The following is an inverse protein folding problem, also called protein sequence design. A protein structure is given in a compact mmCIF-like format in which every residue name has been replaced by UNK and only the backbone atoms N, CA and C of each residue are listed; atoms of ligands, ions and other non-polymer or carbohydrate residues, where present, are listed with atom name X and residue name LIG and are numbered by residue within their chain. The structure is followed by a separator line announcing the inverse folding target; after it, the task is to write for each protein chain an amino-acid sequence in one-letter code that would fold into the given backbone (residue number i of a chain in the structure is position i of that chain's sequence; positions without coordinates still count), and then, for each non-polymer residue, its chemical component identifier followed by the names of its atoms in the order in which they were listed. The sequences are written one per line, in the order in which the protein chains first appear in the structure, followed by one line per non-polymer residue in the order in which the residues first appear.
data_IF_278019372698
#
_entry.id   IF_278019372698
#
_cell.length_a   1.000
_cell.length_b   1.000
_cell.length_c   1.000
_cell.angle_alpha   90.00
_cell.angle_beta   90.00
_cell.angle_gamma   90.00
#
_symmetry.space_group_name_H-M   'P 1'
#
loop_
_entity.id
_entity.type
_entity.pdbx_description
1 polymer ?
#
# COMPACT_ATOMS: atom_id res chain seq x y z
N UNK A 1 4.02 53.80 78.05
CA UNK A 1 3.77 52.55 79.22
C UNK A 1 3.17 51.39 78.74
N UNK A 2 3.95 49.98 79.12
CA UNK A 2 3.95 49.17 78.50
C UNK A 2 4.18 48.65 76.99
N UNK A 3 5.16 47.88 76.09
CA UNK A 3 5.66 47.11 76.39
C UNK A 3 4.66 45.66 76.66
N UNK A 4 4.06 44.17 76.16
CA UNK A 4 5.09 43.32 75.78
C UNK A 4 4.76 42.74 74.23
N UNK A 5 5.54 42.36 73.28
CA UNK A 5 5.86 41.37 72.39
C UNK A 5 4.97 40.04 72.13
N UNK A 6 4.85 39.70 70.67
CA UNK A 6 5.52 38.27 70.35
C UNK A 6 5.58 38.44 68.51
N UNK A 7 6.77 37.38 68.53
CA UNK A 7 7.23 37.34 66.99
C UNK A 7 6.66 36.05 66.89
N UNK A 8 5.95 35.90 65.50
CA UNK A 8 6.17 34.61 64.41
C UNK A 8 6.09 34.54 63.22
N UNK A 9 7.56 34.00 62.52
CA UNK A 9 7.70 34.02 61.09
C UNK A 9 5.98 33.54 60.32
N UNK A 10 5.91 33.91 59.23
CA UNK A 10 4.83 32.87 58.02
C UNK A 10 5.09 33.55 56.41
N UNK A 11 6.24 33.14 56.13
CA UNK A 11 5.43 33.65 54.71
C UNK A 11 5.07 32.80 54.58
N UNK A 12 4.26 33.05 53.18
CA UNK A 12 3.49 32.56 51.84
C UNK A 12 2.27 33.20 51.38
N UNK A 13 2.21 34.20 50.92
CA UNK A 13 1.34 34.58 49.66
C UNK A 13 1.08 33.39 48.76
N UNK A 14 0.27 32.73 48.88
CA UNK A 14 0.15 31.70 47.58
C UNK A 14 -0.98 32.15 46.67
N UNK A 15 -0.33 33.26 45.60
CA UNK A 15 -0.91 33.61 44.55
C UNK A 15 -1.77 32.15 44.02
N UNK A 16 -3.34 32.05 44.57
CA UNK A 16 -3.93 30.98 43.13
C UNK A 16 -3.47 31.63 42.08
N UNK A 17 -2.65 31.86 40.99
CA UNK A 17 -2.65 31.52 39.29
C UNK A 17 -3.46 29.97 39.09
N UNK A 18 -4.77 30.60 38.64
CA UNK A 18 -5.55 29.34 37.74
C UNK A 18 -3.86 28.77 36.31
N UNK A 19 -3.58 27.60 36.45
CA UNK A 19 -3.29 27.23 35.36
C UNK A 19 -3.94 26.85 34.08
N UNK A 20 -3.17 27.89 33.02
CA UNK A 20 -4.24 27.54 31.90
C UNK A 20 -3.32 26.87 31.27
N UNK A 21 -3.97 25.33 31.02
CA UNK A 21 -3.15 24.46 30.66
C UNK A 21 -3.36 24.66 28.98
N UNK A 22 -3.07 24.67 28.52
CA UNK A 22 -2.79 24.74 27.00
C UNK A 22 -2.12 23.43 26.27
N UNK A 23 -3.53 22.89 25.95
CA UNK A 23 -3.59 21.78 25.28
C UNK A 23 -2.54 21.85 23.54
N UNK A 24 -1.37 21.10 23.83
CA UNK A 24 -0.58 21.66 22.61
C UNK A 24 -1.42 20.46 21.23
N UNK A 25 -2.30 20.85 20.31
CA UNK A 25 -3.04 20.18 19.36
C UNK A 25 -1.21 19.97 18.65
N UNK A 26 -0.61 18.85 18.61
CA UNK A 26 0.64 18.21 17.50
C UNK A 26 -0.40 17.86 16.37
N UNK A 27 -0.48 18.72 15.21
CA UNK A 27 -0.60 18.99 13.83
C UNK A 27 0.37 18.05 13.34
N UNK A 28 0.13 16.76 13.31
CA UNK A 28 0.79 16.00 12.48
C UNK A 28 0.89 16.36 10.87
N UNK A 29 1.68 17.52 10.11
CA UNK A 29 2.00 17.54 9.11
C UNK A 29 1.97 15.97 8.07
N UNK A 30 1.18 15.21 8.04
CA UNK A 30 0.74 13.83 7.66
C UNK A 30 1.64 14.43 5.98
N UNK A 31 3.02 13.62 5.09
CA UNK A 31 3.21 13.74 4.15
C UNK A 31 2.05 13.82 3.19
N UNK A 32 1.48 14.34 2.44
CA UNK A 32 0.65 14.74 1.95
C UNK A 32 0.99 14.06 0.33
N UNK A 33 1.49 13.00 -0.01
CA UNK A 33 1.18 12.24 -1.55
C UNK A 33 0.35 12.43 -1.93
N UNK A 34 0.50 13.30 -3.48
CA UNK A 34 -0.53 13.75 -4.26
C UNK A 34 -0.87 12.89 -5.00
N UNK A 35 -1.72 12.73 -5.80
CA UNK A 35 -1.80 11.61 -6.86
C UNK A 35 -2.16 12.24 -7.99
N UNK A 36 -1.48 12.40 -9.08
CA UNK A 36 -1.44 13.03 -10.48
C UNK A 36 -2.09 12.40 -11.18
N UNK A 37 -2.52 11.13 -10.98
CA UNK A 37 -3.14 10.63 -12.05
C UNK A 37 -4.47 11.48 -12.26
N UNK A 38 -5.69 11.83 -11.11
CA UNK A 38 -6.86 12.47 -11.13
C UNK A 38 -6.92 13.82 -11.41
N UNK A 39 -5.81 14.60 -11.58
CA UNK A 39 -5.73 15.80 -12.05
C UNK A 39 -6.39 16.60 -13.34
N UNK A 40 -6.72 15.67 -13.95
CA UNK A 40 -7.25 16.25 -15.37
C UNK A 40 -8.28 17.46 -15.55
N UNK A 41 -9.12 18.16 -14.42
CA UNK A 41 -9.16 19.37 -14.63
C UNK A 41 -8.78 20.35 -13.30
N UNK A 42 -7.84 20.19 -13.09
CA UNK A 42 -6.78 20.99 -12.01
C UNK A 42 -7.79 21.63 -11.19
N UNK A 43 -8.72 21.54 -10.71
CA UNK A 43 -9.88 22.10 -9.57
C UNK A 43 -9.95 21.07 -8.47
N UNK A 44 -9.14 19.78 -8.30
CA UNK A 44 -9.59 18.93 -7.15
C UNK A 44 -8.20 17.80 -6.89
N UNK A 45 -7.07 18.59 -6.34
CA UNK A 45 -6.19 17.98 -6.15
C UNK A 45 -6.25 16.78 -5.00
N UNK A 46 -5.58 15.30 -5.72
CA UNK A 46 -6.29 14.30 -4.82
C UNK A 46 -4.86 13.84 -3.95
N UNK A 47 -5.10 13.88 -2.95
CA UNK A 47 -4.34 12.85 -1.94
C UNK A 47 -4.38 11.41 -1.53
N UNK A 48 -3.31 10.54 -1.56
CA UNK A 48 -3.55 9.12 -1.25
C UNK A 48 -3.65 9.23 0.04
N UNK A 49 -4.65 8.40 0.20
CA UNK A 49 -5.80 8.88 1.63
C UNK A 49 -5.80 6.91 2.07
N UNK A 50 -6.36 6.41 3.87
CA UNK A 50 -6.81 4.82 3.67
C UNK A 50 -7.94 4.75 3.38
N UNK A 51 -7.55 3.45 2.48
CA UNK A 51 -8.98 3.03 1.50
C UNK A 51 -9.26 1.39 1.76
N UNK A 52 -9.97 1.68 3.28
CA UNK A 52 -10.93 0.09 3.57
C UNK A 52 -11.39 -1.03 2.21
N UNK A 53 -11.49 -1.89 2.12
CA UNK A 53 -12.27 -2.70 1.35
C UNK A 53 -12.34 -2.74 -0.24
N UNK A 54 -10.59 -2.59 -0.55
CA UNK A 54 -9.84 -2.36 -1.71
C UNK A 54 -9.82 -4.49 -1.95
N UNK A 55 -10.72 -4.61 -2.80
CA UNK A 55 -10.61 -6.29 -3.25
C UNK A 55 -9.36 -6.63 -4.36
N UNK A 56 -9.21 -5.73 -5.19
CA UNK A 56 -8.24 -6.21 -5.81
C UNK A 56 -7.25 -4.56 -5.55
N UNK A 57 -6.02 -4.85 -6.06
CA UNK A 57 -4.84 -3.42 -5.13
C UNK A 57 -5.29 -3.58 -4.17
N UNK A 58 -5.31 -4.51 -2.95
CA UNK A 58 -5.25 -4.17 -1.35
C UNK A 58 -4.24 -3.70 -0.85
N UNK A 59 -2.83 -4.27 -1.59
CA UNK A 59 -1.55 -3.98 -0.87
C UNK A 59 -1.51 -2.18 -0.72
N UNK A 60 -2.34 -1.23 -1.31
CA UNK A 60 -2.31 -0.11 -1.79
C UNK A 60 -3.54 0.84 -0.04
N UNK A 61 -4.35 -0.11 0.34
CA UNK A 61 -5.29 0.13 1.37
C UNK A 61 -5.24 1.16 2.49
N UNK A 62 -3.69 0.62 3.00
CA UNK A 62 -3.24 1.91 3.90
C UNK A 62 -3.20 3.30 3.47
N UNK A 63 -2.70 3.48 2.28
CA UNK A 63 -2.13 4.44 1.40
C UNK A 63 -2.73 4.61 0.19
N UNK A 64 -4.00 4.78 -0.15
CA UNK A 64 -4.60 4.49 -1.83
C UNK A 64 -4.71 5.94 -2.40
N UNK A 65 -4.23 6.26 -3.42
CA UNK A 65 -4.69 7.21 -4.27
C UNK A 65 -6.54 6.94 -4.59
N UNK A 66 -6.83 5.82 -5.22
CA UNK A 66 -7.96 5.29 -5.88
C UNK A 66 -9.12 5.19 -4.79
N UNK A 67 -10.30 4.79 -5.51
CA UNK A 67 -11.34 4.02 -4.71
C UNK A 67 -11.86 3.27 -5.16
N UNK A 68 -12.46 2.30 -3.97
CA UNK A 68 -13.05 1.01 -3.95
C UNK A 68 -13.91 1.66 -5.77
N UNK A 69 -14.42 2.06 -6.26
CA UNK A 69 -15.80 2.40 -7.17
C UNK A 69 -14.39 2.34 -8.71
N UNK A 70 -13.30 3.36 -8.25
CA UNK A 70 -12.51 3.62 -9.51
C UNK A 70 -12.11 2.00 -9.67
N UNK A 71 -11.27 1.04 -9.07
CA UNK A 71 -11.11 -0.28 -8.85
C UNK A 71 -11.73 -1.15 -9.73
N UNK A 72 -13.17 -1.62 -8.99
CA UNK A 72 -14.39 -2.27 -9.69
C UNK A 72 -14.65 -1.95 -10.89
N UNK A 73 -14.51 -0.82 -11.44
CA UNK A 73 -14.48 -0.41 -12.97
C UNK A 73 -13.33 -1.05 -14.00
N UNK A 74 -12.41 -0.96 -13.35
CA UNK A 74 -10.82 -1.13 -14.44
C UNK A 74 -11.13 -2.81 -14.64
N UNK A 75 -11.40 -3.24 -13.46
CA UNK A 75 -11.24 -5.02 -13.12
C UNK A 75 -12.67 -5.61 -13.94
N UNK A 76 -13.91 -4.65 -13.72
CA UNK A 76 -15.35 -5.67 -14.05
C UNK A 76 -15.28 -5.57 -15.72
N UNK A 77 -13.97 -4.99 -16.45
CA UNK A 77 -14.43 -4.96 -18.45
C UNK A 77 -12.85 -5.76 -18.33
N UNK A 78 -12.27 -6.42 -17.71
CA UNK A 78 -11.01 -7.38 -17.69
C UNK A 78 -11.22 -8.50 -18.04
N UNK A 79 -10.71 -9.00 -19.45
CA UNK A 79 -10.78 -11.05 -19.68
C UNK A 79 -9.70 -11.12 -18.77
N UNK A 80 -10.47 -12.77 -18.77
CA UNK A 80 -9.25 -13.10 -17.83
C UNK A 80 -8.07 -13.32 -18.92
N UNK A 81 -7.28 -13.21 -18.44
CA UNK A 81 -5.28 -13.93 -19.28
C UNK A 81 -5.55 -15.47 -18.80
N UNK A 82 -5.62 -16.47 -20.14
CA UNK A 82 -5.70 -17.57 -20.53
C UNK A 82 -4.46 -18.26 -20.70
N UNK A 83 -4.18 -19.42 -19.80
CA UNK A 83 -3.15 -20.36 -19.55
C UNK A 83 -1.98 -19.37 -18.68
N UNK A 84 -1.94 -17.85 -18.14
CA UNK A 84 -1.56 -16.97 -17.52
C UNK A 84 -1.01 -18.21 -16.44
N UNK A 85 0.81 -18.09 -16.22
CA UNK A 85 1.10 -18.60 -14.76
C UNK A 85 0.62 -17.49 -13.63
N UNK A 86 0.90 -18.40 -12.66
CA UNK A 86 0.49 -17.47 -11.28
C UNK A 86 1.33 -15.66 -10.93
N UNK A 87 3.07 -16.18 -11.28
CA UNK A 87 3.55 -14.43 -11.83
C UNK A 87 3.03 -14.14 -12.68
N UNK A 88 2.73 -14.53 -13.86
CA UNK A 88 2.15 -13.63 -15.21
C UNK A 88 1.10 -13.09 -14.26
N UNK A 89 -0.05 -13.41 -14.12
CA UNK A 89 -0.70 -13.16 -13.52
C UNK A 89 -0.87 -11.97 -12.48
N UNK A 90 0.00 -12.03 -11.01
CA UNK A 90 -0.14 -11.50 -10.06
C UNK A 90 1.05 -9.93 -10.93
N UNK A 91 1.90 -10.03 -11.64
CA UNK A 91 2.47 -9.18 -12.45
C UNK A 91 1.72 -8.58 -13.34
N UNK A 92 0.67 -8.78 -13.66
CA UNK A 92 -0.38 -8.24 -14.67
C UNK A 92 -1.62 -7.28 -13.49
N UNK A 93 -1.62 -7.93 -12.60
CA UNK A 93 -2.49 -7.33 -11.40
C UNK A 93 -1.95 -6.19 -11.16
N UNK A 94 -0.46 -6.45 -10.94
CA UNK A 94 0.05 -5.18 -10.16
C UNK A 94 0.25 -3.90 -10.77
N UNK A 95 0.16 -4.73 -12.52
CA UNK A 95 0.59 -3.24 -13.15
C UNK A 95 -0.61 -2.47 -13.30
N UNK A 96 -1.88 -3.07 -13.49
CA UNK A 96 -3.19 -2.29 -13.50
C UNK A 96 -3.66 -1.70 -12.41
N UNK A 97 -2.60 -1.66 -11.49
CA UNK A 97 -3.41 -1.30 -9.63
C UNK A 97 -2.33 0.07 -9.92
N UNK A 98 -1.39 0.37 -10.97
CA UNK A 98 -0.53 1.55 -10.93
C UNK A 98 -1.33 2.78 -10.62
N UNK A 99 -2.75 3.42 -10.85
CA UNK A 99 -3.28 4.40 -10.60
C UNK A 99 -3.75 4.43 -8.99
N UNK A 100 -3.70 3.39 -8.16
CA UNK A 100 -3.73 3.37 -6.89
C UNK A 100 -2.75 3.67 -5.93
N UNK A 101 -1.31 3.19 -6.28
CA UNK A 101 -0.23 3.78 -5.81
C UNK A 101 0.18 5.04 -5.27
N UNK A 102 0.33 5.49 -4.41
CA UNK A 102 0.38 6.62 -3.01
C UNK A 102 1.82 7.17 -3.85
N UNK A 103 2.88 6.41 -4.81
CA UNK A 103 3.75 7.31 -4.99
C UNK A 103 4.01 8.03 -6.34
N UNK A 104 2.95 7.83 -7.09
CA UNK A 104 2.61 8.34 -8.47
C UNK A 104 2.94 9.94 -8.48
N UNK A 105 3.45 10.44 -7.86
CA UNK A 105 3.88 12.21 -7.72
C UNK A 105 5.53 11.58 -8.07
N UNK A 106 6.03 10.84 -7.94
CA UNK A 106 7.34 10.32 -8.46
C UNK A 106 7.63 9.85 -9.80
N UNK A 107 6.83 9.27 -10.65
CA UNK A 107 7.00 8.43 -12.06
C UNK A 107 5.16 8.78 -12.57
N UNK A 108 4.70 9.19 -12.51
CA UNK A 108 3.34 9.78 -13.09
C UNK A 108 3.47 11.07 -13.36
N UNK A 109 3.20 11.44 -15.32
CA UNK A 109 3.28 12.79 -16.36
C UNK A 109 2.07 12.98 -16.63
N UNK A 110 1.99 12.98 -18.23
CA UNK A 110 1.08 12.55 -18.71
C UNK A 110 0.46 11.55 -18.83
N UNK A 111 1.28 10.27 -18.70
CA UNK A 111 0.76 8.57 -18.44
C UNK A 111 2.16 8.61 -17.91
N UNK A 112 1.25 7.31 -16.99
CA UNK A 112 2.18 6.41 -16.23
C UNK A 112 3.89 6.07 -16.87
N UNK A 113 4.83 6.24 -16.25
CA UNK A 113 5.97 5.97 -16.30
C UNK A 113 5.87 4.17 -16.00
N UNK A 114 6.28 3.90 -16.63
CA UNK A 114 6.54 2.36 -16.12
C UNK A 114 8.55 1.41 -16.37
N UNK A 115 9.26 1.03 -15.60
CA UNK A 115 10.43 0.62 -14.96
C UNK A 115 10.63 -0.12 -16.90
N UNK A 116 11.30 -0.39 -17.28
CA UNK A 116 11.64 -1.08 -18.82
C UNK A 116 11.80 -2.50 -17.98
N UNK A 117 12.03 -3.37 -16.85
CA UNK A 117 12.95 -4.02 -16.46
C UNK A 117 11.19 -5.09 -16.03
N UNK A 118 10.56 -4.04 -15.41
CA UNK A 118 8.85 -4.58 -14.95
C UNK A 118 8.26 -4.80 -16.31
N UNK A 119 8.38 -4.05 -17.13
CA UNK A 119 7.95 -4.23 -18.34
C UNK A 119 8.30 -5.97 -19.55
N UNK A 120 9.77 -5.28 -19.18
CA UNK A 120 10.44 -6.74 -20.06
C UNK A 120 10.04 -8.67 -19.17
N UNK A 121 10.19 -8.38 -17.73
CA UNK A 121 9.89 -9.65 -16.87
C UNK A 121 8.68 -10.48 -17.09
N UNK A 122 7.40 -8.91 -17.24
CA UNK A 122 5.93 -9.37 -17.19
C UNK A 122 6.11 -9.93 -18.46
N UNK A 123 6.58 -9.34 -19.94
CA UNK A 123 6.70 -9.89 -20.71
C UNK A 123 6.81 -11.15 -21.33
N UNK A 124 7.97 -11.50 -20.67
CA UNK A 124 8.94 -12.75 -20.37
C UNK A 124 7.80 -13.86 -19.62
N UNK A 125 7.26 -13.31 -19.03
CA UNK A 125 6.27 -14.18 -17.62
C UNK A 125 5.12 -14.52 -18.21
N UNK A 126 4.39 -14.20 -19.36
CA UNK A 126 3.15 -13.64 -19.93
C UNK A 126 3.07 -13.81 -21.25
N UNK A 127 4.16 -13.79 -21.88
CA UNK A 127 4.36 -14.09 -23.59
C UNK A 127 3.36 -15.61 -24.18
N UNK A 128 3.56 -16.46 -23.36
CA UNK A 128 2.85 -17.72 -23.61
C UNK A 128 1.02 -17.19 -23.33
N UNK A 129 0.93 -16.23 -22.30
CA UNK A 129 -0.72 -16.49 -21.94
C UNK A 129 -1.75 -15.52 -23.32
N UNK A 130 -2.71 -16.38 -23.21
CA UNK A 130 -3.36 -15.55 -24.08
C UNK A 130 -4.43 -14.68 -23.63
N UNK A 131 -4.87 -13.61 -24.39
CA UNK A 131 -5.85 -12.64 -24.18
C UNK A 131 -6.96 -12.43 -25.34
N UNK A 132 -8.22 -12.82 -25.29
CA UNK A 132 -9.15 -12.72 -26.51
C UNK A 132 -8.73 -13.60 -27.72
N UNK A 133 -8.09 -14.99 -27.39
CA UNK A 133 -7.51 -16.00 -28.00
C UNK A 133 -6.54 -15.96 -28.87
N UNK A 134 -6.07 -15.00 -28.19
CA UNK A 134 -4.79 -14.13 -28.90
C UNK A 134 -3.38 -14.18 -28.16
N UNK A 135 -2.33 -15.08 -28.28
CA UNK A 135 -0.90 -14.47 -27.45
C UNK A 135 -0.69 -13.78 -27.02
N UNK A 136 0.12 -12.86 -25.97
CA UNK A 136 0.80 -11.87 -26.04
C UNK A 136 2.08 -11.72 -26.85
N UNK A 137 2.92 -13.12 -27.03
CA UNK A 137 3.86 -13.07 -27.55
C UNK A 137 3.92 -13.45 -28.74
N UNK A 138 2.58 -13.43 -29.66
CA UNK A 138 2.81 -12.99 -31.31
C UNK A 138 1.94 -11.79 -31.53
N UNK A 139 1.26 -11.07 -30.33
CA UNK A 139 1.17 -9.56 -30.73
C UNK A 139 2.43 -8.13 -30.70
N UNK A 140 3.01 -8.87 -29.81
CA UNK A 140 3.86 -8.06 -29.15
C UNK A 140 5.74 -8.62 -29.33
N UNK A 141 6.32 -7.53 -29.93
CA UNK A 141 7.71 -7.98 -30.06
C UNK A 141 8.68 -8.22 -28.51
N UNK A 142 8.40 -7.23 -28.21
CA UNK A 142 9.07 -7.68 -26.37
C UNK A 142 8.33 -6.69 -25.89
N UNK A 143 8.89 -6.35 -24.15
CA UNK A 143 7.92 -6.08 -22.98
C UNK A 143 8.17 -4.49 -23.31
N UNK A 144 8.73 -4.20 -23.88
CA UNK A 144 8.61 -2.66 -23.96
C UNK A 144 7.54 -2.40 -25.09
N UNK A 145 7.24 -2.90 -26.35
CA UNK A 145 6.30 -2.84 -27.45
C UNK A 145 4.98 -3.36 -26.15
N UNK A 146 4.58 -4.37 -25.83
CA UNK A 146 3.85 -4.61 -24.99
C UNK A 146 3.06 -3.44 -24.12
N UNK A 147 4.59 -2.65 -23.22
CA UNK A 147 3.73 -1.92 -22.32
C UNK A 147 3.21 -0.55 -22.60
N UNK A 148 3.96 0.01 -24.19
CA UNK A 148 3.91 1.29 -24.45
C UNK A 148 2.45 1.14 -24.96
N UNK A 149 1.69 -0.02 -26.20
CA UNK A 149 0.52 -0.42 -27.09
C UNK A 149 -0.51 -0.74 -25.39
N UNK A 150 -0.47 -0.42 -24.25
CA UNK A 150 -0.86 -0.26 -22.85
C UNK A 150 -1.00 1.41 -22.31
N UNK A 151 -0.50 1.68 -23.62
CA UNK A 151 -0.71 3.59 -22.85
C UNK A 151 0.54 3.92 -22.13
N UNK A 152 1.60 3.11 -21.58
CA UNK A 152 2.58 3.13 -20.41
C UNK A 152 3.89 3.93 -21.69
N UNK A 153 4.59 4.89 -20.86
CA UNK A 153 5.92 5.25 -21.02
C UNK A 153 6.77 4.21 -20.60
N UNK A 154 7.71 4.29 -21.06
CA UNK A 154 8.76 2.86 -20.78
C UNK A 154 9.95 3.54 -20.45
N UNK A 155 10.70 3.77 -19.48
CA UNK A 155 11.73 4.55 -18.45
C UNK A 155 13.01 3.79 -18.19
N UNK A 156 13.85 4.42 -17.84
CA UNK A 156 14.93 4.18 -16.78
C UNK A 156 14.65 5.14 -15.57
N UNK A 157 14.86 4.82 -14.72
CA UNK A 157 14.80 6.19 -13.23
C UNK A 157 13.43 6.30 -13.08
N UNK A 158 12.89 6.65 -11.88
CA UNK A 158 12.09 7.31 -11.33
C UNK A 158 10.71 7.14 -12.41
N UNK A 159 10.38 5.89 -11.94
CA UNK A 159 9.52 4.56 -12.58
C UNK A 159 8.88 3.67 -11.74
N UNK A 160 7.52 3.25 -12.21
CA UNK A 160 6.86 2.38 -11.51
C UNK A 160 7.71 1.17 -11.41
N UNK A 161 7.97 0.17 -10.63
CA UNK A 161 8.80 -1.15 -10.52
C UNK A 161 7.42 -1.98 -10.02
N UNK A 162 8.11 -3.15 -9.96
CA UNK A 162 6.80 -4.42 -9.54
C UNK A 162 7.48 -4.79 -8.38
N UNK A 163 6.88 -4.66 -7.41
CA UNK A 163 6.95 -4.97 -5.96
C UNK A 163 6.64 -6.71 -5.70
N UNK A 164 6.74 -8.04 -5.92
CA UNK A 164 6.51 -9.44 -5.46
C UNK A 164 5.89 -9.54 -4.19
N UNK A 165 6.97 -8.53 -2.80
CA UNK A 165 6.05 -8.86 -1.81
C UNK A 165 4.95 -8.57 -1.03
N UNK A 166 4.23 -7.71 -1.68
CA UNK A 166 2.92 -7.73 -2.05
C UNK A 166 2.17 -9.06 -2.25
N UNK A 167 2.99 -10.24 -3.00
CA UNK A 167 2.15 -11.28 -3.06
C UNK A 167 2.52 -12.21 -2.30
N UNK A 168 3.28 -11.84 -1.39
CA UNK A 168 4.39 -13.10 -0.60
C UNK A 168 3.58 -13.73 0.52
N UNK A 169 2.49 -12.76 0.97
CA UNK A 169 1.60 -12.59 2.43
C UNK A 169 0.88 -13.95 2.78
N UNK A 170 0.97 -14.96 1.53
CA UNK A 170 -0.05 -16.43 1.82
C UNK A 170 0.34 -17.34 2.58
N UNK A 171 1.59 -16.82 2.63
CA UNK A 171 2.50 -18.56 3.21
C UNK A 171 3.39 -18.54 4.54
N UNK A 172 2.36 -17.52 5.71
CA UNK A 172 3.44 -17.26 6.81
C UNK A 172 2.54 -17.40 7.94
N UNK A 173 1.31 -18.43 8.07
CA UNK A 173 0.56 -18.82 8.99
C UNK A 173 0.62 -19.98 9.41
N UNK A 174 1.09 -21.22 9.03
CA UNK A 174 0.30 -22.27 9.08
C UNK A 174 1.52 -23.46 9.39
N UNK A 175 2.66 -23.36 9.97
CA UNK A 175 3.52 -24.15 9.98
C UNK A 175 4.53 -23.81 11.98
N UNK A 176 4.13 -23.26 12.05
CA UNK A 176 4.50 -23.11 13.84
C UNK A 176 4.45 -23.93 15.64
N UNK A 177 2.68 -23.79 15.06
CA UNK A 177 1.70 -24.78 16.45
C UNK A 177 2.04 -25.85 16.44
N UNK A 178 1.77 -26.71 14.92
CA UNK A 178 1.72 -28.19 15.51
C UNK A 178 2.94 -29.14 15.58
N UNK A 179 4.02 -28.93 16.46
CA UNK A 179 4.97 -29.76 16.74
C UNK A 179 4.53 -29.96 18.30
N UNK A 180 3.67 -28.77 18.99
CA UNK A 180 4.00 -28.84 20.64
C UNK A 180 2.72 -29.90 21.09
N UNK A 181 1.52 -29.74 19.87
CA UNK A 181 0.01 -30.31 20.11
C UNK A 181 0.18 -31.78 20.30
N UNK A 182 1.29 -32.49 19.35
CA UNK A 182 1.53 -33.78 19.34
C UNK A 182 2.50 -34.55 20.50
N UNK A 183 3.08 -33.68 21.18
CA UNK A 183 3.90 -34.05 22.39
C UNK A 183 2.80 -33.84 24.15
N UNK A 184 2.29 -32.99 23.63
CA UNK A 184 0.73 -33.17 25.08
C UNK A 184 0.65 -34.60 24.81
N UNK A 185 -0.18 -34.81 23.42
CA UNK A 185 -1.30 -36.03 23.59
C UNK A 185 -0.40 -37.50 23.78
N UNK A 186 1.15 -37.73 23.35
CA UNK A 186 2.04 -38.54 24.22
C UNK A 186 2.13 -38.46 25.50
N UNK A 187 1.99 -37.35 25.95
CA UNK A 187 2.10 -37.69 27.94
C UNK A 187 1.19 -38.04 27.92
N UNK A 188 0.13 -37.09 27.69
CA UNK A 188 -1.55 -37.49 28.09
C UNK A 188 -1.86 -39.12 28.49
N UNK A 189 -1.18 -39.99 27.39
CA UNK A 189 -1.61 -40.89 27.46
C UNK A 189 -0.71 -42.47 28.15
N UNK A 190 0.31 -41.97 28.18
CA UNK A 190 1.23 -42.51 29.44
C UNK A 190 0.75 -42.50 30.61
N UNK A 191 0.36 -41.62 31.35
CA UNK A 191 -0.31 -41.08 32.74
C UNK A 191 -1.68 -41.81 32.86
N UNK A 192 -2.14 -42.35 32.01
CA UNK A 192 -3.55 -42.85 32.32
C UNK A 192 -3.37 -44.86 32.48
N UNK A 193 -2.35 -45.28 31.94
CA UNK A 193 -1.90 -46.35 32.34
C UNK A 193 -1.18 -46.66 33.38
#
# INVERSE_FOLDING_TARGET
MGIVNSISAGLFLFYFLPQAYSAMVVTYEEDKQNCPYFLENKEYQRFAVPVHGLVNCSWYADKACCKITEVTSVFSNMYPLYEATKTCSNMMNYLMCYFCSPDQHIWYKQRARVCTEFCTNLYEECKAASYNGKKLGSEYANGTAFCEAQDFSVVEGNCFKYDPKVFDGAVQHISFYLPYISSLIMILTVLII
#
